data_IF_361043083550
#
_entry.id   IF_361043083550
#
_cell.length_a   1.000
_cell.length_b   1.000
_cell.length_c   1.000
_cell.angle_alpha   90.00
_cell.angle_beta   90.00
_cell.angle_gamma   90.00
#
_symmetry.space_group_name_H-M   'P 1'
#
loop_
_entity.id
_entity.type
_entity.pdbx_description
1 polymer ?
#
# COMPACT_ATOMS: atom_id res chain seq x y z
N UNK A 1 -4.49 -3.38 -2.59
CA UNK A 1 -3.84 -3.50 -1.17
C UNK A 1 -4.90 -4.03 -0.36
N UNK A 2 -4.66 -5.33 0.85
CA UNK A 2 -5.33 -5.84 1.50
C UNK A 2 -4.60 -5.63 2.93
N UNK A 3 -4.91 -4.95 3.56
CA UNK A 3 -4.69 -4.93 5.34
C UNK A 3 -5.55 -6.00 6.05
N UNK A 4 -5.08 -7.00 6.64
CA UNK A 4 -5.48 -8.22 7.16
C UNK A 4 -5.29 -7.99 8.71
N UNK A 5 -6.03 -7.99 9.52
CA UNK A 5 -6.23 -7.70 10.95
C UNK A 5 -7.45 -8.73 11.84
N UNK A 6 -7.11 -8.62 12.88
CA UNK A 6 -8.09 -9.74 13.87
C UNK A 6 -9.46 -9.02 14.55
N UNK A 7 -10.16 -9.89 13.82
CA UNK A 7 -11.59 -9.93 14.90
C UNK A 7 -11.85 -10.99 15.27
N UNK A 8 -11.97 -12.05 16.56
CA UNK A 8 -11.96 -12.85 16.62
C UNK A 8 -10.89 -13.81 15.97
N UNK A 9 -11.60 -14.97 15.81
CA UNK A 9 -10.83 -16.33 15.27
C UNK A 9 -10.49 -15.87 13.66
N UNK A 10 -11.09 -14.59 12.89
CA UNK A 10 -11.14 -14.21 11.44
C UNK A 10 -10.27 -13.35 11.10
N UNK A 11 -9.66 -13.60 9.97
CA UNK A 11 -8.91 -12.44 9.42
C UNK A 11 -9.61 -11.51 8.48
N UNK A 12 -9.84 -10.61 8.28
CA UNK A 12 -10.73 -9.65 7.47
C UNK A 12 -10.43 -8.51 7.27
N UNK A 13 -10.31 -7.94 5.72
CA UNK A 13 -9.56 -6.79 5.15
C UNK A 13 -10.10 -5.53 5.78
N UNK A 14 -9.20 -4.75 6.68
CA UNK A 14 -9.57 -3.90 7.62
C UNK A 14 -9.23 -2.45 6.06
N UNK A 15 -8.85 -2.73 5.43
CA UNK A 15 -8.58 -1.80 3.96
C UNK A 15 -9.91 -1.60 3.64
N UNK A 16 -10.28 -2.45 2.75
CA UNK A 16 -11.89 -2.31 2.31
C UNK A 16 -12.59 -1.69 2.17
N UNK A 17 -12.54 -0.82 1.10
CA UNK A 17 -13.33 0.43 1.04
C UNK A 17 -13.04 1.52 1.86
N UNK A 18 -11.59 1.54 2.45
CA UNK A 18 -11.60 2.82 2.92
C UNK A 18 -10.69 3.82 2.67
N UNK A 19 -11.17 5.45 2.85
CA UNK A 19 -10.86 5.94 2.26
C UNK A 19 -8.60 6.06 2.08
N UNK A 20 -8.41 6.03 0.79
CA UNK A 20 -7.04 6.26 0.12
C UNK A 20 -6.82 7.50 0.01
N UNK A 21 -5.12 7.45 -0.08
CA UNK A 21 -4.60 9.03 -0.43
C UNK A 21 -3.46 8.91 -1.35
N UNK A 22 -3.17 9.72 -2.20
CA UNK A 22 -1.78 8.91 -2.59
C UNK A 22 -1.26 10.88 -2.85
N UNK A 23 0.21 10.52 -3.40
CA UNK A 23 0.76 12.23 -3.70
C UNK A 23 0.06 12.99 -4.87
N UNK A 24 -0.29 12.19 -5.62
CA UNK A 24 -0.60 12.83 -7.17
C UNK A 24 -1.44 11.58 -7.64
N UNK A 25 -2.50 11.84 -8.85
CA UNK A 25 -2.81 10.63 -9.29
C UNK A 25 -2.58 11.05 -11.16
N UNK A 26 -2.38 9.74 -11.62
CA UNK A 26 -1.92 9.70 -12.84
C UNK A 26 -3.24 9.20 -13.47
N UNK A 27 -4.35 10.64 -14.16
CA UNK A 27 -5.71 9.80 -13.95
C UNK A 27 -5.91 8.82 -14.86
N UNK A 28 -7.08 7.82 -14.96
CA UNK A 28 -7.48 7.67 -14.40
C UNK A 28 -7.76 7.03 -12.78
N UNK A 29 -6.38 6.43 -12.76
CA UNK A 29 -5.59 5.59 -11.58
C UNK A 29 -5.92 6.08 -10.25
N UNK A 30 -6.86 6.24 -9.35
CA UNK A 30 -6.92 7.05 -8.32
C UNK A 30 -6.45 5.93 -6.99
N UNK A 31 -6.14 6.67 -6.36
CA UNK A 31 -5.70 5.87 -4.62
C UNK A 31 -6.83 4.60 -4.25
N UNK A 32 -7.98 5.10 -4.21
CA UNK A 32 -9.08 4.24 -3.82
C UNK A 32 -8.90 2.94 -4.19
N UNK A 33 -8.30 2.78 -5.59
CA UNK A 33 -8.57 1.23 -6.94
C UNK A 33 -7.60 0.30 -5.41
N UNK A 34 -6.51 0.66 -5.12
CA UNK A 34 -5.62 -0.06 -4.29
C UNK A 34 -6.82 -0.59 -3.08
N UNK A 35 -7.41 -0.30 -2.64
CA UNK A 35 -8.43 -0.50 -1.91
C UNK A 35 -10.18 -0.79 -2.16
N UNK A 36 -10.46 -1.26 -3.44
CA UNK A 36 -11.71 -1.69 -4.02
C UNK A 36 -12.62 -2.84 -3.81
N UNK A 37 -11.37 -3.41 -3.62
CA UNK A 37 -11.36 -5.22 -3.37
C UNK A 37 -11.27 -6.13 -4.55
N UNK A 38 -10.65 -5.23 -5.44
CA UNK A 38 -10.25 -5.78 -6.84
C UNK A 38 -8.82 -5.81 -6.88
N UNK A 39 -7.82 -7.29 -7.08
CA UNK A 39 -6.82 -7.19 -7.22
C UNK A 39 -6.12 -7.60 -8.16
N UNK A 40 -7.25 -7.50 -9.10
CA UNK A 40 -6.54 -7.77 -11.19
C UNK A 40 -5.20 -6.73 -11.03
N UNK A 41 -4.25 -7.37 -11.61
CA UNK A 41 -2.88 -6.85 -11.60
C UNK A 41 -2.37 -6.15 -12.88
N UNK A 42 -3.12 -5.83 -13.94
CA UNK A 42 -3.23 -5.29 -15.31
C UNK A 42 -4.13 -3.56 -14.81
N UNK A 43 -3.18 -2.69 -15.18
CA UNK A 43 -3.58 -1.40 -15.31
C UNK A 43 -4.68 -1.01 -16.15
N UNK A 44 -4.76 -1.07 -17.20
CA UNK A 44 -5.74 -1.40 -18.09
C UNK A 44 -7.23 -1.79 -18.13
N UNK A 45 -7.92 -2.98 -17.08
CA UNK A 45 -8.70 -3.11 -16.80
C UNK A 45 -9.10 -2.26 -15.65
N UNK A 46 -8.50 -1.32 -14.96
CA UNK A 46 -9.03 -0.24 -14.33
C UNK A 46 -8.91 -0.75 -12.89
N UNK A 47 -8.01 -1.36 -12.46
CA UNK A 47 -7.98 -1.86 -11.20
C UNK A 47 -6.90 -1.22 -10.16
N UNK A 48 -5.77 -1.05 -10.75
CA UNK A 48 -4.43 -0.24 -10.27
C UNK A 48 -4.73 1.62 -10.19
N UNK A 49 -4.00 1.68 -9.14
CA UNK A 49 -4.16 3.09 -8.16
C UNK A 49 -2.31 3.58 -9.68
N UNK A 50 -2.25 4.70 -9.45
CA UNK A 50 -0.98 5.24 -10.24
C UNK A 50 -0.74 6.59 -9.63
N UNK A 51 0.43 7.26 -9.55
CA UNK A 51 1.03 8.59 -9.48
C UNK A 51 1.72 8.97 -10.63
N UNK A 52 1.99 10.52 -10.57
CA UNK A 52 2.54 10.94 -11.33
C UNK A 52 4.26 10.41 -10.80
N UNK A 53 5.44 10.80 -11.96
CA UNK A 53 6.84 10.36 -11.28
C UNK A 53 6.68 11.44 -10.29
N UNK A 54 7.29 11.23 -9.21
CA UNK A 54 8.31 11.95 -7.83
C UNK A 54 9.27 11.04 -7.26
N UNK A 55 10.32 11.77 -6.66
CA UNK A 55 11.37 11.15 -5.94
C UNK A 55 10.83 10.19 -4.73
N UNK A 56 9.95 10.84 -4.13
CA UNK A 56 9.22 9.96 -3.21
C UNK A 56 7.71 9.94 -3.11
N UNK A 57 7.36 8.25 -4.11
CA UNK A 57 5.98 8.66 -4.22
C UNK A 57 5.47 8.06 -3.00
N UNK A 58 4.07 8.40 -2.74
CA UNK A 58 3.13 7.86 -1.37
C UNK A 58 2.03 7.35 -1.68
N UNK A 59 1.56 6.77 -1.35
CA UNK A 59 0.37 6.15 -1.02
C UNK A 59 -0.24 5.94 0.17
N UNK A 60 -1.30 5.71 0.77
CA UNK A 60 -1.71 5.49 2.10
C UNK A 60 -2.99 5.25 2.07
N UNK A 61 -4.08 5.01 2.97
CA UNK A 61 -5.06 4.19 3.99
C UNK A 61 -5.64 4.60 4.98
N UNK A 62 -6.28 5.30 5.44
CA UNK A 62 -6.81 5.72 6.50
C UNK A 62 -7.71 4.72 6.97
N UNK A 63 -7.59 3.65 7.94
CA UNK A 63 -8.67 2.80 8.33
C UNK A 63 -9.47 3.23 8.89
N UNK A 64 -9.85 4.45 9.57
CA UNK A 64 -10.61 4.81 10.21
C UNK A 64 -11.50 4.20 11.43
N UNK A 65 -10.04 3.59 12.31
CA UNK A 65 -9.87 2.61 13.27
C UNK A 65 -8.45 2.60 13.91
N UNK A 66 -8.49 1.83 15.09
CA UNK A 66 -6.97 1.25 15.41
C UNK A 66 -7.25 0.10 15.23
N UNK A 67 -6.30 -0.83 14.49
CA UNK A 67 -6.30 -2.07 14.18
C UNK A 67 -5.04 -2.53 15.42
N UNK A 68 -4.61 -4.00 14.84
CA UNK A 68 -4.11 -4.66 15.36
C UNK A 68 -3.72 -5.11 14.08
N UNK A 69 -2.72 -4.48 13.37
CA UNK A 69 -2.42 -5.33 12.02
C UNK A 69 -1.73 -6.52 11.87
N UNK A 70 -2.19 -7.58 11.42
CA UNK A 70 -1.20 -9.14 11.96
C UNK A 70 -0.71 -9.36 10.03
N UNK A 71 -1.26 -9.12 8.64
CA UNK A 71 -0.59 -8.82 7.93
C UNK A 71 -1.16 -7.82 6.69
N UNK A 72 0.07 -7.47 5.93
CA UNK A 72 -0.39 -7.08 4.58
C UNK A 72 0.08 -7.60 3.67
N UNK A 73 -1.08 -7.48 2.42
CA UNK A 73 -0.96 -8.03 1.23
C UNK A 73 -1.09 -7.59 -0.12
N UNK A 74 0.12 -7.21 -0.45
CA UNK A 74 0.34 -6.33 -1.47
C UNK A 74 0.21 -6.83 -2.95
N UNK A 75 -0.51 -6.55 -3.59
CA UNK A 75 -0.57 -7.16 -5.12
C UNK A 75 0.05 -6.16 -6.04
N UNK A 76 1.29 -6.23 -6.65
CA UNK A 76 2.18 -5.28 -7.59
C UNK A 76 1.42 -5.81 -9.16
N UNK A 77 2.00 -4.15 -10.13
CA UNK A 77 1.38 -4.33 -11.21
C UNK A 77 1.75 -5.35 -12.19
N UNK A 78 1.47 -6.01 -13.22
CA UNK A 78 1.99 -7.22 -13.97
C UNK A 78 1.57 -7.26 -15.42
N UNK A 79 1.10 -6.14 -15.95
CA UNK A 79 1.06 -5.65 -17.37
C UNK A 79 2.28 -5.32 -17.69
N UNK A 80 1.96 -5.19 -19.18
CA UNK A 80 3.18 -4.36 -20.23
C UNK A 80 4.92 -5.12 -19.77
N UNK A 81 5.74 -4.38 -19.83
CA UNK A 81 7.00 -5.15 -19.96
C UNK A 81 7.56 -5.09 -18.30
N UNK A 82 8.69 -6.34 -18.75
CA UNK A 82 8.94 -6.49 -16.49
C UNK A 82 9.36 -5.57 -15.89
N UNK A 83 10.34 -4.23 -16.37
CA UNK A 83 10.52 -2.86 -15.99
C UNK A 83 9.51 -2.13 -15.09
N UNK A 84 8.10 -2.37 -16.13
CA UNK A 84 6.91 -1.86 -14.63
C UNK A 84 6.72 -2.30 -13.36
N UNK A 85 7.18 -3.80 -13.06
CA UNK A 85 6.95 -4.04 -12.13
C UNK A 85 8.08 -3.70 -11.00
N UNK A 86 9.32 -3.46 -11.61
CA UNK A 86 10.57 -3.32 -11.06
C UNK A 86 10.39 -1.98 -10.53
N UNK A 87 9.17 -1.08 -10.43
CA UNK A 87 9.13 0.60 -10.31
C UNK A 87 8.72 0.15 -8.86
N UNK A 88 8.14 -0.57 -8.10
CA UNK A 88 7.85 -0.98 -6.73
C UNK A 88 9.15 -1.84 -6.33
N UNK A 89 10.04 -1.20 -5.72
CA UNK A 89 11.43 -1.49 -5.43
C UNK A 89 11.68 -0.39 -4.15
N UNK A 90 12.31 -0.93 -3.05
CA UNK A 90 12.87 0.23 -2.16
C UNK A 90 12.20 0.88 -1.79
N UNK A 91 11.61 0.57 -1.24
CA UNK A 91 10.23 1.14 -0.50
C UNK A 91 9.80 0.57 0.86
N UNK A 92 8.93 1.54 1.80
CA UNK A 92 9.02 1.57 3.25
C UNK A 92 7.31 1.30 3.44
N UNK A 93 7.13 0.22 4.45
CA UNK A 93 5.60 0.04 4.99
C UNK A 93 5.45 0.68 6.31
N UNK A 94 4.73 1.68 6.40
CA UNK A 94 4.99 2.47 7.87
C UNK A 94 3.29 2.58 8.25
N UNK A 95 3.31 1.98 9.84
CA UNK A 95 1.68 2.23 10.44
C UNK A 95 2.29 3.12 11.51
N UNK A 96 0.65 3.98 11.12
CA UNK A 96 0.69 5.51 12.03
C UNK A 96 -0.35 5.27 13.03
N UNK A 97 -0.32 5.60 13.93
CA UNK A 97 -2.02 5.53 15.02
C UNK A 97 -2.58 6.63 14.81
N UNK A 98 -1.70 7.28 14.10
CA UNK A 98 -2.30 8.97 13.59
C UNK A 98 -2.51 9.38 12.34
N UNK A 99 -3.00 10.34 11.97
CA UNK A 99 -2.79 11.04 10.38
C UNK A 99 -1.52 11.11 9.77
N UNK A 100 -0.13 10.88 9.57
CA UNK A 100 0.93 11.19 9.44
C UNK A 100 0.98 12.52 8.90
N UNK A 101 0.22 12.82 7.92
CA UNK A 101 0.01 14.20 6.86
C UNK A 101 0.17 15.55 7.57
N UNK A 102 -0.02 15.48 9.22
CA UNK A 102 -0.02 16.88 9.48
C UNK A 102 1.66 16.70 10.86
N UNK A 103 2.62 15.92 10.21
CA UNK A 103 3.59 15.99 10.35
C UNK A 103 4.72 16.74 9.81
N UNK A 104 5.62 17.43 10.27
CA UNK A 104 6.17 18.72 9.70
C UNK A 104 7.19 18.11 8.30
N UNK A 105 7.73 16.96 7.98
CA UNK A 105 8.74 16.03 7.43
C UNK A 105 8.07 14.83 6.44
N UNK A 106 6.39 14.72 6.66
CA UNK A 106 5.84 13.93 5.84
C UNK A 106 5.87 13.93 4.56
N UNK A 107 6.32 12.96 3.38
CA UNK A 107 6.48 11.91 3.83
C UNK A 107 7.89 10.35 4.25
N UNK A 108 8.83 11.94 4.49
CA UNK A 108 9.92 11.26 5.10
C UNK A 108 9.88 11.06 6.56
N UNK A 109 8.89 11.05 7.03
CA UNK A 109 9.14 10.50 8.24
C UNK A 109 8.45 8.92 8.04
N UNK A 110 9.49 8.22 9.14
CA UNK A 110 9.96 7.22 9.38
C UNK A 110 8.60 6.79 10.53
N UNK A 111 7.20 6.05 10.10
CA UNK A 111 6.33 5.54 11.29
C UNK A 111 6.73 4.32 12.09
N UNK A 112 6.10 3.39 12.64
CA UNK A 112 6.43 2.13 13.10
C UNK A 112 6.48 1.67 11.44
N UNK A 113 8.18 1.37 11.54
CA UNK A 113 8.73 0.73 10.13
C UNK A 113 8.07 -0.23 10.13
N UNK A 114 7.34 -1.20 9.35
CA UNK A 114 7.20 -2.39 9.13
C UNK A 114 7.54 -3.63 8.33
N UNK A 115 8.45 -2.86 7.33
CA UNK A 115 9.72 -3.34 6.35
C UNK A 115 10.32 -2.36 5.79
N UNK A 116 11.13 -2.12 5.65
CA UNK A 116 12.17 -1.34 5.11
C UNK A 116 13.16 -1.44 3.87
N UNK A 117 12.98 -1.35 3.07
CA UNK A 117 14.36 -1.83 1.69
C UNK A 117 14.21 -3.07 1.61
N UNK A 118 13.44 -4.02 1.47
CA UNK A 118 13.53 -5.52 1.45
C UNK A 118 13.75 -5.61 0.04
N UNK A 119 13.69 -6.82 -0.82
CA UNK A 119 13.83 -7.34 -2.22
C UNK A 119 12.91 -6.68 -3.10
N UNK A 120 13.03 -6.50 -4.36
CA UNK A 120 12.48 -5.90 -5.52
C UNK A 120 10.95 -7.03 -5.50
N UNK A 121 9.71 -6.53 -5.41
CA UNK A 121 8.68 -7.44 -5.56
C UNK A 121 8.08 -7.43 -6.97
N UNK A 122 9.37 -8.24 -7.62
CA UNK A 122 8.60 -8.12 -8.80
C UNK A 122 7.24 -8.36 -9.28
N UNK A 123 6.78 -9.31 -10.59
CA UNK A 123 5.29 -9.45 -10.25
C UNK A 123 4.85 -10.60 -9.88
N UNK A 124 3.53 -10.17 -8.99
CA UNK A 124 3.25 -10.69 -8.11
C UNK A 124 2.18 -10.36 -6.83
N UNK A 125 1.81 -11.08 -5.33
CA UNK A 125 1.07 -10.76 -4.37
C UNK A 125 2.13 -11.24 -3.95
N UNK A 126 2.53 -10.33 -2.48
CA UNK A 126 4.03 -10.43 -1.51
C UNK A 126 2.78 -10.05 -0.09
N UNK A 127 3.15 -10.94 0.61
CA UNK A 127 2.51 -10.85 2.51
C UNK A 127 3.72 -10.03 3.01
N UNK A 128 3.64 -9.32 3.84
CA UNK A 128 3.98 -8.34 4.58
C UNK A 128 3.74 -8.53 6.30
N UNK A 129 4.41 -9.50 7.12
CA UNK A 129 3.75 -9.62 8.31
C UNK A 129 4.13 -8.50 9.67
N UNK A 130 3.27 -8.47 10.86
CA UNK A 130 3.41 -7.48 11.33
C UNK A 130 4.79 -7.83 12.54
N UNK A 131 4.95 -9.16 12.35
CA UNK A 131 6.39 -9.79 13.24
C UNK A 131 7.60 -9.17 12.18
N UNK A 132 7.54 -8.60 10.87
CA UNK A 132 8.71 -7.93 10.20
C UNK A 132 8.63 -6.24 10.45
N UNK A 133 8.01 -6.14 11.51
CA UNK A 133 7.97 -4.36 12.19
C UNK A 133 9.21 -4.25 13.31
N UNK A 134 10.06 -3.75 13.52
CA UNK A 134 11.41 -3.31 14.64
C UNK A 134 12.04 -1.92 13.83
#
# INVERSE_FOLDING_TARGET
>A
MTIVTRSSAVLYNAALYKPAAQISTLEPNYAYKAVDGNSDPDVNHGYCQHTDQHLTPWWMVDLRGQFIVEQIKLTNRQDGFFVIADRLRNFDIDIFQQDPRQLANFPDITGQVCYHQGPTPGRGTFLYNYSDCW
#
